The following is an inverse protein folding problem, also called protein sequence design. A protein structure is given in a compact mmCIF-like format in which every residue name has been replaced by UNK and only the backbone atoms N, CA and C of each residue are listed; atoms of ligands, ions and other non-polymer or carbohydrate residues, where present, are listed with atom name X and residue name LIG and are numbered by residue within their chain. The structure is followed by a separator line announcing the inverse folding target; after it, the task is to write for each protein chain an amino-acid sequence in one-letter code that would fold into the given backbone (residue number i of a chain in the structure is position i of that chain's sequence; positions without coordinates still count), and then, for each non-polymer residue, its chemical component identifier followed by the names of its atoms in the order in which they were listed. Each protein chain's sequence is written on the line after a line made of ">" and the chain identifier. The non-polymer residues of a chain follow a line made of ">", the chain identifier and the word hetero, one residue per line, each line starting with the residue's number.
data_IF_709240947007
#
_entry.id   IF_709240947007
#
_cell.length_a   1.000
_cell.length_b   1.000
_cell.length_c   1.000
_cell.angle_alpha   90.00
_cell.angle_beta   90.00
_cell.angle_gamma   90.00
#
_symmetry.space_group_name_H-M   'P 1'
#
loop_
_entity.id
_entity.type
_entity.pdbx_description
1 polymer ?
#
# COMPACT_ATOMS: atom_id res chain seq x y z
N UNK A 1 -19.72 -44.50 -50.65
CA UNK A 1 -20.95 -43.57 -50.81
C UNK A 1 -21.40 -43.23 -49.49
N UNK A 2 -22.36 -42.18 -49.26
CA UNK A 2 -23.20 -41.99 -48.04
C UNK A 2 -22.92 -42.10 -46.65
N UNK A 3 -23.32 -41.77 -45.81
CA UNK A 3 -23.85 -40.36 -46.00
C UNK A 3 -23.76 -40.60 -43.71
N UNK A 4 -23.70 -39.18 -42.95
CA UNK A 4 -24.13 -38.81 -41.54
C UNK A 4 -24.40 -40.08 -40.44
N UNK A 5 -24.09 -40.06 -39.69
CA UNK A 5 -24.82 -39.36 -38.27
C UNK A 5 -23.94 -38.89 -37.36
N UNK A 6 -23.63 -38.26 -37.07
CA UNK A 6 -22.37 -37.24 -35.96
C UNK A 6 -24.11 -37.09 -34.97
N UNK A 7 -24.45 -38.08 -34.30
CA UNK A 7 -25.02 -37.50 -33.11
C UNK A 7 -24.87 -36.38 -32.18
N UNK A 8 -25.90 -35.44 -32.35
CA UNK A 8 -25.67 -33.93 -31.85
C UNK A 8 -25.60 -34.25 -30.42
N UNK A 9 -24.83 -34.02 -29.10
CA UNK A 9 -24.94 -34.52 -28.40
C UNK A 9 -24.86 -32.66 -27.89
N UNK A 10 -26.43 -32.41 -26.90
CA UNK A 10 -26.70 -30.83 -26.60
C UNK A 10 -26.06 -31.36 -25.06
N UNK A 11 -24.71 -30.34 -25.22
CA UNK A 11 -23.93 -29.91 -24.25
C UNK A 11 -24.70 -28.81 -23.06
N UNK A 12 -25.71 -29.01 -22.78
CA UNK A 12 -26.41 -27.74 -22.44
C UNK A 12 -25.05 -26.82 -21.39
N UNK A 13 -24.52 -26.15 -21.84
CA UNK A 13 -23.57 -25.60 -20.83
C UNK A 13 -24.50 -24.64 -20.06
N UNK A 14 -23.80 -25.35 -18.60
CA UNK A 14 -24.10 -23.90 -17.52
C UNK A 14 -23.05 -22.59 -17.47
N UNK A 15 -23.33 -21.70 -18.19
CA UNK A 15 -22.46 -20.50 -18.39
C UNK A 15 -22.58 -19.49 -16.99
N UNK A 16 -21.05 -19.89 -16.60
CA UNK A 16 -20.86 -19.77 -15.20
C UNK A 16 -20.46 -18.18 -15.40
N UNK A 17 -21.36 -17.41 -15.52
CA UNK A 17 -20.51 -15.87 -15.33
C UNK A 17 -19.60 -15.84 -14.15
N UNK A 18 -18.30 -15.49 -14.31
CA UNK A 18 -17.32 -15.41 -13.33
C UNK A 18 -17.85 -14.07 -12.93
N UNK A 19 -18.37 -13.72 -11.86
CA UNK A 19 -18.16 -11.82 -10.93
C UNK A 19 -16.92 -11.76 -10.74
N UNK A 20 -16.48 -10.90 -11.71
CA UNK A 20 -14.89 -10.50 -11.27
C UNK A 20 -15.31 -9.15 -10.24
N UNK A 21 -14.83 -9.37 -9.04
CA UNK A 21 -14.47 -8.32 -8.01
C UNK A 21 -13.85 -7.50 -8.65
N UNK A 22 -13.89 -6.25 -8.40
CA UNK A 22 -12.75 -5.35 -8.57
C UNK A 22 -11.63 -5.52 -7.23
N UNK A 23 -11.02 -5.81 -7.43
CA UNK A 23 -9.85 -5.40 -6.63
C UNK A 23 -8.98 -3.99 -6.14
N UNK A 24 -9.74 -3.15 -5.20
CA UNK A 24 -9.47 -1.85 -4.80
C UNK A 24 -7.38 -1.88 -4.81
N UNK A 25 -7.12 -0.79 -5.24
CA UNK A 25 -5.85 -1.10 -4.67
C UNK A 25 -5.80 -0.30 -3.00
N UNK A 26 -5.02 -0.95 -2.36
CA UNK A 26 -4.47 -0.54 -0.92
C UNK A 26 -4.57 0.66 -1.03
N UNK A 27 -4.95 1.29 -0.23
CA UNK A 27 -4.92 2.89 0.23
C UNK A 27 -4.14 2.71 1.07
N UNK A 28 -3.08 4.56 0.83
CA UNK A 28 -1.85 4.80 2.24
C UNK A 28 -2.72 4.36 3.95
N UNK A 29 -3.92 4.88 4.13
CA UNK A 29 -4.41 4.90 5.28
C UNK A 29 -4.27 3.41 5.90
N UNK A 30 -4.71 2.37 4.79
CA UNK A 30 -5.27 1.31 4.97
C UNK A 30 -3.86 0.27 6.04
N UNK A 31 -2.70 1.35 5.23
CA UNK A 31 -1.39 0.38 5.64
C UNK A 31 -1.18 0.46 7.59
N UNK A 32 -2.09 1.09 8.41
CA UNK A 32 -2.23 1.35 9.22
C UNK A 32 -3.04 0.33 10.03
N UNK A 33 -3.66 -0.51 9.65
CA UNK A 33 -3.86 -1.72 9.86
C UNK A 33 -2.96 -3.43 9.72
N UNK A 34 -1.63 -2.71 9.44
CA UNK A 34 -0.97 -3.98 9.13
C UNK A 34 -0.52 -4.77 10.71
N UNK A 35 -0.81 -6.21 10.79
CA UNK A 35 0.00 -6.53 11.79
C UNK A 35 1.04 -7.02 11.00
N UNK A 36 2.36 -7.09 12.10
CA UNK A 36 3.48 -7.33 11.56
C UNK A 36 4.20 -7.85 13.06
N UNK A 37 5.27 -8.50 13.20
CA UNK A 37 5.89 -9.08 14.84
C UNK A 37 6.23 -7.64 15.36
N UNK A 38 6.08 -7.95 16.75
CA UNK A 38 6.80 -7.03 17.52
C UNK A 38 6.57 -5.31 17.21
N UNK A 39 5.77 -4.82 16.13
CA UNK A 39 5.43 -3.66 15.70
C UNK A 39 4.03 -3.11 15.93
N UNK A 40 4.01 -1.91 16.10
CA UNK A 40 3.04 -1.13 16.09
C UNK A 40 3.01 0.08 15.06
N UNK A 41 2.05 0.13 14.09
CA UNK A 41 1.77 1.32 13.02
C UNK A 41 0.88 2.40 13.70
N UNK A 42 1.81 3.26 14.14
CA UNK A 42 1.01 4.59 15.23
C UNK A 42 0.67 5.28 14.11
N UNK A 43 0.74 5.69 12.38
CA UNK A 43 -0.34 6.14 11.28
C UNK A 43 0.08 5.83 10.28
N UNK A 44 -0.55 5.92 9.13
CA UNK A 44 -0.16 6.16 7.76
C UNK A 44 -0.89 6.81 7.29
N UNK A 45 -0.16 8.01 6.87
CA UNK A 45 -1.07 9.29 5.95
C UNK A 45 -0.38 9.69 4.81
N UNK A 46 -0.89 10.38 3.17
CA UNK A 46 -0.67 10.50 2.53
C UNK A 46 -0.22 12.09 2.63
N UNK A 47 1.22 12.65 2.10
CA UNK A 47 1.43 13.65 2.16
C UNK A 47 1.85 14.31 0.35
N UNK A 48 1.23 15.49 0.73
CA UNK A 48 1.28 16.06 -0.85
C UNK A 48 2.44 16.78 -1.35
N UNK A 49 2.98 16.53 -2.39
CA UNK A 49 4.57 17.14 -2.79
C UNK A 49 4.70 18.77 -2.25
N UNK A 50 5.94 18.31 -1.28
CA UNK A 50 6.35 19.47 -0.96
C UNK A 50 5.31 20.23 -0.06
N UNK A 51 4.31 18.95 0.58
CA UNK A 51 3.67 19.28 1.83
C UNK A 51 4.11 19.11 3.16
N UNK A 52 5.19 18.24 3.17
CA UNK A 52 5.67 17.98 4.01
C UNK A 52 6.59 18.79 5.04
N UNK A 53 6.22 18.94 6.16
CA UNK A 53 7.27 19.99 7.34
C UNK A 53 7.19 18.95 8.35
N UNK A 54 8.60 18.36 8.21
CA UNK A 54 9.62 18.01 9.88
C UNK A 54 8.63 18.46 10.87
N UNK A 55 9.04 17.94 12.17
CA UNK A 55 8.96 18.41 13.36
C UNK A 55 9.97 19.80 13.78
N UNK A 56 9.62 20.51 14.74
CA UNK A 56 10.56 21.32 14.51
C UNK A 56 11.91 20.71 15.42
N UNK A 57 12.92 21.06 14.39
CA UNK A 57 14.74 20.41 15.12
C UNK A 57 15.05 20.80 16.57
N UNK A 58 15.86 20.16 17.36
CA UNK A 58 16.43 21.17 18.08
C UNK A 58 17.27 21.75 18.22
N UNK A 59 16.81 23.19 18.32
CA UNK A 59 17.10 24.67 17.94
C UNK A 59 17.35 25.44 16.57
N UNK A 60 15.67 25.02 16.00
CA UNK A 60 14.75 25.81 15.59
C UNK A 60 15.17 25.93 13.87
N UNK A 61 16.40 25.34 13.66
CA UNK A 61 17.05 24.93 11.71
C UNK A 61 17.09 23.73 11.79
N UNK A 62 15.73 23.61 11.23
CA UNK A 62 15.47 21.93 10.63
C UNK A 62 15.84 22.44 9.39
N UNK A 63 16.09 21.44 8.20
CA UNK A 63 16.28 21.41 6.68
C UNK A 63 14.88 22.02 5.89
N UNK A 64 13.99 22.64 6.56
CA UNK A 64 12.55 22.82 6.04
C UNK A 64 12.33 23.35 4.57
N UNK A 65 13.30 23.82 3.82
CA UNK A 65 13.67 24.18 2.84
C UNK A 65 13.83 22.72 1.82
N UNK A 66 14.43 21.92 1.98
CA UNK A 66 14.77 21.10 1.90
C UNK A 66 13.69 19.66 1.04
N UNK A 67 12.73 19.96 2.04
CA UNK A 67 11.65 18.94 1.99
C UNK A 67 10.66 19.37 0.61
N UNK A 68 10.61 20.84 0.38
CA UNK A 68 9.93 21.22 -0.58
C UNK A 68 9.71 20.56 -1.96
N UNK A 69 11.09 19.95 -2.72
CA UNK A 69 11.38 19.20 -4.06
C UNK A 69 10.82 17.80 -3.45
N UNK A 70 9.95 17.09 -2.34
CA UNK A 70 9.90 16.18 -1.91
C UNK A 70 8.60 15.60 -2.97
N UNK A 71 8.64 14.38 -3.65
CA UNK A 71 7.49 14.37 -4.91
C UNK A 71 6.39 14.00 -3.13
N UNK A 72 4.90 13.53 -4.04
CA UNK A 72 3.89 13.07 -2.91
C UNK A 72 4.36 11.57 -2.42
N UNK A 73 4.01 11.66 -1.46
CA UNK A 73 4.47 10.06 -1.14
C UNK A 73 3.59 9.61 0.43
N UNK A 74 3.23 8.44 0.30
CA UNK A 74 2.80 7.73 1.94
C UNK A 74 3.75 7.68 3.11
N UNK A 75 3.63 8.30 4.34
CA UNK A 75 4.24 8.34 5.23
C UNK A 75 3.30 7.31 6.58
N UNK A 76 4.25 6.24 6.72
CA UNK A 76 4.09 5.78 7.62
C UNK A 76 5.41 5.80 8.69
N UNK A 77 4.47 6.33 10.00
CA UNK A 77 4.84 5.69 11.69
C UNK A 77 4.63 4.51 12.33
N UNK A 78 6.11 3.91 12.41
CA UNK A 78 6.23 3.07 13.39
C UNK A 78 6.74 2.84 14.42
N UNK A 79 6.26 1.82 15.82
CA UNK A 79 7.42 1.59 16.55
C UNK A 79 7.36 -0.08 16.44
N UNK A 80 8.69 -0.11 17.08
CA UNK A 80 9.05 -1.44 17.05
C UNK A 80 9.50 -1.88 18.36
N UNK A 81 9.17 -3.10 18.77
CA UNK A 81 9.61 -3.94 19.81
C UNK A 81 9.97 -5.25 20.27
N UNK A 82 11.44 -5.69 19.28
CA UNK A 82 11.89 -6.94 19.17
C UNK A 82 11.85 -7.37 20.42
N UNK A 83 12.69 -6.85 21.64
CA UNK A 83 12.92 -7.01 23.13
C UNK A 83 12.35 -6.52 24.06
N UNK A 84 11.89 -7.10 25.53
CA UNK A 84 11.36 -5.98 26.35
C UNK A 84 11.87 -4.39 26.69
N UNK A 85 13.01 -4.26 26.48
CA UNK A 85 13.90 -2.93 26.72
C UNK A 85 13.84 -2.22 25.24
N UNK A 86 13.09 -2.79 24.31
CA UNK A 86 13.38 -1.55 22.92
C UNK A 86 12.08 -0.92 22.47
N UNK A 87 12.37 0.32 22.18
CA UNK A 87 11.29 1.53 21.80
C UNK A 87 11.80 1.54 20.60
N UNK A 88 12.33 1.47 19.43
CA UNK A 88 12.55 1.80 17.89
C UNK A 88 11.37 2.62 17.13
N UNK A 89 11.81 3.86 17.02
CA UNK A 89 10.93 4.86 15.99
C UNK A 89 11.25 4.60 14.58
N UNK A 90 10.24 4.69 13.79
CA UNK A 90 10.89 4.42 12.31
C UNK A 90 10.17 5.27 11.10
N UNK A 91 10.24 5.50 10.48
CA UNK A 91 8.95 5.80 9.72
C UNK A 91 9.56 5.17 7.89
N UNK A 92 8.17 4.97 7.51
CA UNK A 92 8.25 4.17 5.76
C UNK A 92 7.93 5.46 5.11
N UNK A 93 8.80 6.02 4.07
CA UNK A 93 8.48 6.90 2.83
C UNK A 93 8.50 5.87 1.63
N UNK A 94 6.89 6.20 1.42
CA UNK A 94 6.47 5.28 -0.33
C UNK A 94 6.42 6.54 -1.61
N UNK A 95 6.69 6.46 -2.65
CA UNK A 95 6.61 7.29 -3.69
C UNK A 95 5.13 7.13 -3.65
N UNK A 96 4.07 8.17 -3.94
CA UNK A 96 2.41 7.59 -4.62
C UNK A 96 2.53 7.09 -5.86
N UNK A 97 3.61 7.38 -6.23
CA UNK A 97 3.34 6.92 -8.12
C UNK A 97 5.38 7.18 -8.30
N UNK A 98 5.98 5.95 -9.44
CA UNK A 98 7.22 5.90 -10.11
C UNK A 98 8.12 5.31 -8.83
N UNK A 99 7.77 4.19 -8.22
CA UNK A 99 7.92 3.12 -7.73
C UNK A 99 9.58 2.23 -8.25
N UNK A 100 10.37 2.56 -7.91
CA UNK A 100 11.52 1.81 -8.44
C UNK A 100 11.92 0.46 -8.40
N UNK A 101 11.60 -0.29 -7.14
CA UNK A 101 12.11 -1.61 -6.24
C UNK A 101 13.24 -0.90 -5.38
#
# INVERSE_FOLDING_TARGET
>A
MRRNEMRMILIVGCVATALTVPAAAATCESLASLTLPDTTITFARPIGAGEFTPPAARGGRGPGAAFKALPAFCRVAATLKPTGDSDIKIEVWMPASGWNG
#
